data_IF_482606295711
#
_entry.id   IF_482606295711
#
_cell.length_a   1.000
_cell.length_b   1.000
_cell.length_c   1.000
_cell.angle_alpha   90.00
_cell.angle_beta   90.00
_cell.angle_gamma   90.00
#
_symmetry.space_group_name_H-M   'P 1'
#
loop_
_entity.id
_entity.type
_entity.pdbx_description
1 polymer ?
#
# COMPACT_ATOMS: atom_id res chain seq x y z
N UNK A 1 32.77 12.57 -18.54
CA UNK A 1 32.92 11.08 -18.13
C UNK A 1 32.04 11.04 -16.74
N UNK A 2 31.36 11.68 -15.65
CA UNK A 2 30.54 11.13 -15.06
C UNK A 2 29.06 11.49 -15.40
N UNK A 3 29.05 12.95 -15.70
CA UNK A 3 27.84 13.32 -16.62
C UNK A 3 27.20 12.31 -17.67
N UNK A 4 27.89 11.42 -18.40
CA UNK A 4 27.43 10.39 -19.01
C UNK A 4 27.04 9.28 -18.82
N UNK A 5 27.64 9.15 -17.48
CA UNK A 5 27.13 7.37 -16.95
C UNK A 5 25.78 8.21 -16.04
N UNK A 6 26.14 9.07 -15.51
CA UNK A 6 24.14 9.26 -14.67
C UNK A 6 23.18 9.32 -16.29
N UNK A 7 23.59 10.25 -16.99
CA UNK A 7 22.32 9.75 -18.58
C UNK A 7 22.01 9.09 -19.13
N UNK A 8 23.39 7.65 -19.28
CA UNK A 8 22.54 6.57 -19.61
C UNK A 8 21.77 5.98 -18.85
N UNK A 9 22.05 5.73 -17.21
CA UNK A 9 21.32 5.03 -16.64
C UNK A 9 19.93 6.10 -16.24
N UNK A 10 19.98 7.20 -16.82
CA UNK A 10 18.73 7.57 -16.51
C UNK A 10 17.79 7.21 -17.74
N UNK A 11 18.00 7.10 -18.95
CA UNK A 11 17.64 7.12 -20.02
C UNK A 11 17.26 5.67 -19.84
N UNK A 12 17.70 4.36 -19.45
CA UNK A 12 17.24 3.16 -19.51
C UNK A 12 15.94 2.85 -17.93
N UNK A 13 15.87 3.93 -17.22
CA UNK A 13 15.58 3.71 -15.44
C UNK A 13 13.82 4.28 -15.94
N UNK A 14 13.79 4.97 -16.45
CA UNK A 14 12.41 6.10 -17.16
C UNK A 14 11.46 5.33 -17.52
N UNK A 15 11.21 4.04 -18.55
CA UNK A 15 10.63 3.15 -19.33
C UNK A 15 10.31 2.75 -18.01
N UNK A 16 10.53 2.09 -17.07
CA UNK A 16 10.42 1.15 -15.91
C UNK A 16 9.14 2.30 -15.02
N UNK A 17 9.85 3.05 -14.50
CA UNK A 17 8.96 3.87 -13.99
C UNK A 17 7.53 4.72 -14.78
N UNK A 18 7.51 5.16 -15.81
CA UNK A 18 6.79 5.30 -16.80
C UNK A 18 5.36 4.11 -17.03
N UNK A 19 6.07 2.43 -17.14
CA UNK A 19 5.10 1.40 -16.98
C UNK A 19 4.53 1.38 -16.02
N UNK A 20 4.82 1.74 -14.82
CA UNK A 20 4.53 1.57 -13.06
C UNK A 20 3.19 2.67 -12.78
N UNK A 21 3.58 4.32 -13.90
CA UNK A 21 2.90 5.08 -13.44
C UNK A 21 2.12 5.27 -14.54
N UNK A 22 1.72 4.51 -15.75
CA UNK A 22 1.13 4.19 -16.47
C UNK A 22 -0.08 2.99 -15.57
N UNK A 23 0.22 1.57 -14.94
CA UNK A 23 -0.48 0.83 -14.48
C UNK A 23 -1.50 1.37 -13.27
N UNK A 24 -0.70 2.34 -12.71
CA UNK A 24 -1.24 3.11 -11.57
C UNK A 24 -2.45 3.63 -12.42
N UNK A 25 -2.53 4.99 -13.44
CA UNK A 25 -3.36 5.43 -14.08
C UNK A 25 -4.12 4.99 -14.81
N UNK A 26 -4.25 3.73 -15.24
CA UNK A 26 -5.27 3.11 -15.29
C UNK A 26 -6.25 2.30 -14.31
N UNK A 27 -5.97 2.05 -13.34
CA UNK A 27 -6.33 1.95 -11.84
C UNK A 27 -6.11 0.59 -11.09
N UNK A 28 -4.73 0.04 -12.11
CA UNK A 28 -4.84 -1.11 -11.52
C UNK A 28 -4.28 -1.27 -9.92
N UNK A 29 -3.38 -0.36 -9.53
CA UNK A 29 -3.31 -0.51 -7.78
C UNK A 29 -4.51 -0.59 -7.03
N UNK A 30 -5.67 -0.25 -7.22
CA UNK A 30 -6.56 -0.91 -6.96
C UNK A 30 -7.06 -2.13 -6.64
N UNK A 31 -6.85 -2.97 -7.13
CA UNK A 31 -6.84 -4.13 -6.99
C UNK A 31 -5.33 -5.10 -7.09
N UNK A 32 -4.57 -4.55 -7.79
CA UNK A 32 -3.36 -5.51 -7.59
C UNK A 32 -1.94 -4.24 -6.96
N UNK A 33 -0.76 -4.86 -5.84
CA UNK A 33 -0.39 -4.27 -5.68
C UNK A 33 0.86 -3.51 -6.73
N UNK A 34 1.65 -2.31 -6.64
CA UNK A 34 2.79 -1.91 -7.57
C UNK A 34 3.91 -1.36 -6.96
N UNK A 35 4.78 -2.08 -7.12
CA UNK A 35 6.02 -1.12 -6.36
C UNK A 35 5.99 0.43 -6.68
N UNK A 36 5.95 0.56 -5.28
CA UNK A 36 6.57 1.94 -4.45
C UNK A 36 7.49 2.05 -3.29
N UNK A 37 7.71 3.23 -3.24
CA UNK A 37 8.13 3.79 -1.83
C UNK A 37 7.31 4.32 -1.30
N UNK A 38 7.75 3.49 0.21
CA UNK A 38 6.44 4.09 1.36
C UNK A 38 7.27 5.35 2.55
N UNK A 39 7.31 6.53 2.90
CA UNK A 39 8.31 6.97 3.67
C UNK A 39 7.64 6.88 4.79
N UNK A 40 8.05 6.35 6.30
CA UNK A 40 7.37 6.30 7.23
C UNK A 40 8.45 7.00 8.00
N UNK A 41 8.23 7.02 9.35
CA UNK A 41 8.69 8.02 10.52
C UNK A 41 7.90 8.39 11.33
N UNK A 42 8.79 8.52 12.57
CA UNK A 42 8.06 9.59 13.77
C UNK A 42 7.31 10.79 13.54
N UNK A 43 7.13 10.90 14.19
CA UNK A 43 6.47 12.78 14.14
C UNK A 43 7.68 13.49 14.17
N UNK A 44 7.57 14.35 13.46
CA UNK A 44 9.02 14.98 13.91
C UNK A 44 10.32 14.75 13.44
N UNK A 45 10.28 13.93 12.88
CA UNK A 45 11.47 13.21 12.25
C UNK A 45 12.56 14.00 10.80
N UNK A 46 11.92 14.20 10.64
CA UNK A 46 12.27 15.29 9.52
C UNK A 46 12.05 14.50 7.92
N UNK A 47 10.50 14.11 7.99
CA UNK A 47 10.20 12.85 6.79
C UNK A 47 9.70 14.44 5.51
N UNK A 48 9.26 15.22 5.80
CA UNK A 48 8.64 16.19 5.37
C UNK A 48 9.94 17.37 4.58
N UNK A 49 10.78 17.45 5.50
CA UNK A 49 11.88 18.11 5.00
C UNK A 49 13.28 16.87 3.88
N UNK A 50 13.12 15.64 3.83
CA UNK A 50 13.41 14.78 2.92
C UNK A 50 12.68 14.99 1.45
N UNK A 51 11.52 15.24 1.56
CA UNK A 51 10.93 14.82 0.36
C UNK A 51 11.05 16.25 0.13
N UNK A 52 11.04 17.24 0.38
CA UNK A 52 11.02 18.78 0.00
C UNK A 52 12.42 18.74 -0.69
N UNK A 53 13.28 18.53 -0.07
CA UNK A 53 14.27 18.04 -0.86
C UNK A 53 14.72 17.83 -1.93
N UNK A 54 13.64 16.68 -1.63
CA UNK A 54 14.11 15.27 -3.27
C UNK A 54 12.83 16.38 -4.09
N UNK A 55 11.93 16.71 -3.94
CA UNK A 55 11.07 17.06 -4.56
C UNK A 55 10.76 18.22 -5.54
N UNK A 56 11.13 19.34 -4.79
CA UNK A 56 11.62 20.78 -4.60
C UNK A 56 10.35 21.36 -4.22
N UNK A 57 9.45 21.15 -4.06
CA UNK A 57 7.97 21.75 -3.52
C UNK A 57 8.41 21.51 -1.53
N UNK A 58 7.85 22.77 -1.50
CA UNK A 58 7.17 23.07 -0.34
C UNK A 58 6.37 22.43 0.30
N UNK A 59 6.25 21.12 1.31
CA UNK A 59 5.25 20.62 1.81
C UNK A 59 4.65 21.26 3.03
N UNK A 60 3.84 21.06 3.43
CA UNK A 60 2.76 21.98 4.87
C UNK A 60 4.04 21.36 5.99
N UNK A 61 4.38 22.62 6.81
CA UNK A 61 4.94 22.20 8.30
C UNK A 61 4.38 22.94 9.16
N UNK A 62 4.05 22.28 10.44
CA UNK A 62 3.52 23.09 11.70
C UNK A 62 3.26 22.14 13.15
N UNK A 63 2.69 22.47 13.61
CA UNK A 63 2.54 22.18 15.16
C UNK A 63 1.30 20.77 14.89
N UNK A 64 1.64 19.96 15.34
CA UNK A 64 0.56 19.23 15.14
C UNK A 64 1.18 18.01 14.22
N UNK A 65 0.00 16.93 13.66
CA UNK A 65 0.04 15.68 12.86
C UNK A 65 -0.40 17.09 11.58
N UNK A 66 0.64 17.05 10.61
CA UNK A 66 0.50 17.71 9.44
C UNK A 66 0.19 16.86 8.50
N UNK A 67 1.00 15.37 8.12
CA UNK A 67 -0.17 15.14 6.84
C UNK A 67 -1.08 13.90 7.33
N UNK A 68 -2.18 14.41 6.91
CA UNK A 68 -3.64 14.08 7.78
C UNK A 68 -4.17 12.78 6.65
N UNK A 69 -3.59 12.75 5.94
CA UNK A 69 -3.94 11.68 4.26
C UNK A 69 -2.51 11.63 3.88
N UNK A 70 -2.92 10.34 3.54
CA UNK A 70 -1.54 9.47 2.91
C UNK A 70 -1.49 10.23 1.56
N UNK A 71 -0.23 11.31 0.94
CA UNK A 71 0.36 12.00 -0.23
C UNK A 71 1.37 11.32 -1.16
N UNK A 72 0.93 10.81 -2.07
CA UNK A 72 1.48 10.53 -2.99
C UNK A 72 2.41 11.47 -4.01
N UNK A 73 3.57 11.49 -3.54
CA UNK A 73 4.37 12.14 -4.58
C UNK A 73 4.77 11.66 -6.11
N UNK A 74 4.67 12.45 -6.79
CA UNK A 74 5.39 11.82 -8.15
C UNK A 74 5.92 12.93 -8.95
N UNK A 75 7.32 12.88 -8.89
CA UNK A 75 8.03 13.18 -9.52
C UNK A 75 8.48 13.28 -10.83
N UNK A 76 8.32 13.93 -11.84
CA UNK A 76 8.73 13.61 -13.18
C UNK A 76 9.52 14.64 -13.98
N UNK A 77 10.90 14.33 -14.21
CA UNK A 77 11.88 14.58 -14.98
C UNK A 77 11.41 15.33 -16.37
N UNK A 78 11.16 16.74 -16.43
CA UNK A 78 10.57 16.64 -17.76
C UNK A 78 11.54 18.29 -18.29
N UNK A 79 12.28 17.69 -19.58
CA UNK A 79 13.09 18.96 -20.42
C UNK A 79 12.19 19.88 -20.91
N UNK A 80 12.44 21.18 -20.45
CA UNK A 80 12.09 22.35 -21.10
C UNK A 80 10.70 22.70 -20.12
N UNK A 81 9.86 22.38 -19.35
CA UNK A 81 8.87 22.82 -18.01
C UNK A 81 9.71 23.22 -16.77
N UNK A 82 9.82 24.15 -17.04
CA UNK A 82 10.84 25.20 -15.64
C UNK A 82 10.31 24.72 -13.98
N UNK A 83 8.86 24.37 -13.73
CA UNK A 83 8.23 24.18 -12.97
C UNK A 83 6.85 23.74 -13.11
N UNK A 84 6.13 22.75 -13.15
CA UNK A 84 4.57 22.61 -12.78
C UNK A 84 4.69 21.66 -11.92
N UNK A 85 3.57 22.04 -11.23
CA UNK A 85 2.62 21.25 -10.08
C UNK A 85 1.03 20.76 -10.32
N UNK A 86 0.81 19.30 -10.14
CA UNK A 86 -0.96 19.54 -10.31
C UNK A 86 -1.43 18.56 -9.61
N UNK A 87 -2.19 19.10 -8.30
CA UNK A 87 -2.98 18.66 -7.36
C UNK A 87 -3.98 17.82 -7.88
N UNK A 88 -4.57 16.66 -7.12
CA UNK A 88 -5.63 15.65 -7.93
C UNK A 88 -5.92 14.94 -6.82
N UNK A 89 -7.66 15.20 -6.29
CA UNK A 89 -7.87 14.95 -5.00
C UNK A 89 -9.22 14.25 -5.88
N UNK A 90 -10.19 13.52 -4.93
CA UNK A 90 -11.52 13.27 -5.22
C UNK A 90 -12.52 13.32 -6.02
N UNK A 91 -10.92 12.62 -7.92
CA UNK A 91 -11.41 13.09 -9.45
C UNK A 91 -11.60 14.53 -9.69
N UNK A 92 -11.03 15.45 -8.78
CA UNK A 92 -11.10 16.68 -9.19
C UNK A 92 -9.33 17.35 -9.18
N UNK A 93 -8.74 17.74 -10.61
CA UNK A 93 -7.56 18.55 -11.00
C UNK A 93 -7.29 19.76 -10.44
N UNK A 94 -6.72 20.15 -9.89
CA UNK A 94 -6.10 21.71 -9.32
C UNK A 94 -4.92 21.82 -9.54
N UNK A 95 -4.53 22.76 -10.86
CA UNK A 95 -3.40 23.51 -11.29
C UNK A 95 -2.48 24.25 -10.79
N UNK A 96 -3.53 24.89 -9.94
CA UNK A 96 -3.21 26.28 -9.31
C UNK A 96 -2.00 26.41 -8.26
N UNK A 97 -1.62 24.99 -8.12
CA UNK A 97 -0.80 24.68 -6.76
C UNK A 97 0.73 25.48 -7.11
N UNK A 98 0.24 27.07 -6.87
CA UNK A 98 1.87 27.91 -6.56
C UNK A 98 2.15 27.23 -4.88
N UNK A 99 3.62 26.85 -5.04
CA UNK A 99 4.50 26.40 -4.17
C UNK A 99 3.85 26.57 -2.56
N UNK A 100 2.86 27.60 -2.26
CA UNK A 100 2.29 28.32 -0.64
C UNK A 100 1.25 27.71 -0.63
N UNK A 101 0.11 26.74 -1.40
CA UNK A 101 -1.12 26.67 -1.09
C UNK A 101 -1.79 25.26 -0.72
N UNK A 102 -1.40 24.50 0.13
CA UNK A 102 -1.70 22.99 0.57
C UNK A 102 -3.14 23.06 1.12
N UNK A 103 -4.01 24.02 0.93
CA UNK A 103 -5.50 24.32 1.59
C UNK A 103 -6.03 22.94 1.24
N UNK A 104 -5.87 22.32 0.07
CA UNK A 104 -6.65 21.17 0.12
C UNK A 104 -6.18 19.82 0.85
N UNK A 105 -5.27 19.53 1.51
CA UNK A 105 -5.09 19.06 2.72
C UNK A 105 -5.66 19.00 4.07
N UNK A 106 -6.38 20.55 4.06
CA UNK A 106 -7.00 20.65 5.19
C UNK A 106 -8.21 20.83 5.02
N UNK A 107 -8.58 20.92 3.44
CA UNK A 107 -9.79 21.24 2.98
C UNK A 107 -10.22 19.78 3.01
N UNK A 108 -9.80 18.75 2.56
CA UNK A 108 -9.93 17.28 1.92
C UNK A 108 -9.95 16.77 3.87
N UNK A 109 -8.79 16.92 4.49
CA UNK A 109 -9.33 16.28 5.55
C UNK A 109 -10.41 16.59 6.91
N UNK A 110 -11.34 17.96 6.05
CA UNK A 110 -12.15 18.68 6.64
C UNK A 110 -11.50 19.59 8.23
N UNK A 111 -12.05 20.21 8.81
CA UNK A 111 -12.19 20.91 10.22
C UNK A 111 -12.02 20.26 10.94
N UNK A 112 -11.98 18.99 11.45
CA UNK A 112 -11.60 17.96 12.08
C UNK A 112 -10.29 17.26 12.06
N UNK A 113 -9.57 16.86 12.92
CA UNK A 113 -8.00 16.57 13.29
C UNK A 113 -7.95 14.98 12.97
N UNK A 114 -9.14 14.69 12.32
CA UNK A 114 -9.15 12.72 12.03
C UNK A 114 -7.90 12.38 10.92
N UNK A 115 -7.70 11.06 10.56
CA UNK A 115 -7.03 10.45 9.94
C UNK A 115 -7.55 10.44 8.77
N UNK A 116 -7.58 10.17 7.39
CA UNK A 116 -8.05 9.45 6.05
C UNK A 116 -7.19 8.42 5.65
N UNK A 117 -8.12 7.60 4.98
CA UNK A 117 -7.89 6.84 3.98
C UNK A 117 -7.06 7.29 2.63
N UNK A 118 -7.76 7.98 2.17
CA UNK A 118 -7.59 8.76 1.16
C UNK A 118 -6.50 8.99 1.00
N UNK A 119 -6.19 8.91 -0.65
CA UNK A 119 -4.58 9.48 -1.32
C UNK A 119 -5.04 10.78 -1.90
N UNK A 120 -4.08 11.62 -1.54
CA UNK A 120 -4.17 12.52 -2.63
C UNK A 120 -2.44 12.49 -3.51
N UNK A 121 -3.07 13.07 -4.81
CA UNK A 121 -1.65 12.98 -5.87
C UNK A 121 -0.72 14.49 -5.82
N UNK A 122 -0.45 14.73 -5.97
CA UNK A 122 1.12 15.55 -5.95
C UNK A 122 1.52 14.86 -7.26
N UNK A 123 1.56 15.60 -8.62
CA UNK A 123 2.41 15.40 -9.63
C UNK A 123 3.25 16.65 -9.50
N UNK A 124 4.57 16.63 -9.36
CA UNK A 124 5.78 17.69 -10.00
C UNK A 124 6.74 17.50 -11.21
N UNK A 125 6.17 18.21 -12.24
CA UNK A 125 7.07 18.24 -13.37
C UNK A 125 8.11 19.47 -13.12
N UNK A 126 9.97 18.63 -13.47
CA UNK A 126 11.06 19.80 -13.77
C UNK A 126 11.95 19.33 -14.34
N UNK A 127 13.00 19.73 -14.77
CA UNK A 127 14.42 19.35 -15.13
C UNK A 127 15.02 18.96 -13.76
N UNK A 128 14.51 19.43 -12.78
CA UNK A 128 15.75 19.86 -11.79
C UNK A 128 15.22 18.18 -10.75
N UNK A 129 14.15 17.98 -10.67
CA UNK A 129 13.46 16.61 -10.39
C UNK A 129 14.62 15.26 -11.05
N UNK A 130 14.43 14.38 -9.80
CA UNK A 130 14.10 13.11 -10.21
C UNK A 130 12.76 12.29 -10.69
N UNK A 131 12.66 10.92 -11.67
CA UNK A 131 11.81 10.41 -11.73
C UNK A 131 11.68 9.62 -10.96
N UNK A 132 10.94 9.58 -9.89
CA UNK A 132 10.57 9.09 -8.56
C UNK A 132 8.83 9.10 -8.07
N UNK A 133 8.69 8.20 -7.73
CA UNK A 133 7.19 8.01 -7.13
C UNK A 133 7.21 7.45 -5.50
N UNK A 134 6.98 8.61 -4.64
CA UNK A 134 6.68 8.00 -3.12
C UNK A 134 5.37 8.47 -2.29
N UNK A 135 4.98 7.62 -1.64
CA UNK A 135 3.97 8.08 -0.47
C UNK A 135 4.35 8.37 0.68
N UNK A 136 4.15 9.32 1.02
CA UNK A 136 4.33 9.78 2.18
C UNK A 136 2.75 9.76 2.82
N UNK A 137 3.20 9.02 4.56
CA UNK A 137 2.25 8.51 5.36
C UNK A 137 2.11 9.60 6.63
N UNK A 138 1.03 9.51 7.29
CA UNK A 138 1.29 10.26 8.34
C UNK A 138 2.37 10.02 9.56
N UNK A 139 3.02 10.73 10.03
CA UNK A 139 3.89 10.25 11.10
C UNK A 139 3.82 9.78 12.87
N UNK A 140 4.57 9.02 12.97
CA UNK A 140 3.98 8.23 14.29
C UNK A 140 3.53 9.38 15.31
N UNK A 141 2.82 9.64 16.15
CA UNK A 141 2.34 10.57 17.29
C UNK A 141 1.85 9.74 18.33
N UNK A 142 3.06 9.82 19.04
CA UNK A 142 2.76 9.29 20.59
C UNK A 142 1.99 9.41 21.94
N UNK A 143 1.39 10.59 21.07
CA UNK A 143 0.73 11.61 22.53
C UNK A 143 -0.22 12.22 21.43
N UNK A 144 -1.32 12.18 21.73
CA UNK A 144 -2.41 13.24 20.82
C UNK A 144 -2.40 14.58 21.62
N UNK A 145 -2.19 15.37 20.27
CA UNK A 145 -2.74 16.94 20.67
C UNK A 145 -3.66 17.33 21.18
N UNK A 146 -3.96 18.40 21.27
CA UNK A 146 -5.48 19.08 21.75
C UNK A 146 -6.35 18.75 20.13
N UNK A 147 -7.61 18.26 20.27
CA UNK A 147 -8.57 17.86 19.65
C UNK A 147 -8.32 16.74 18.62
N UNK A 148 -7.21 15.97 18.60
CA UNK A 148 -7.44 14.77 18.18
C UNK A 148 -7.65 13.15 18.74
N UNK A 149 -8.36 12.72 18.24
CA UNK A 149 -8.80 11.28 19.34
C UNK A 149 -7.86 10.56 19.57
N UNK A 150 -7.65 9.50 20.72
CA UNK A 150 -6.94 9.20 21.81
C UNK A 150 -6.35 8.21 21.29
N UNK A 151 -6.98 7.50 20.21
CA UNK A 151 -6.35 6.39 19.32
C UNK A 151 -5.75 6.71 18.24
N UNK A 152 -5.72 8.09 17.88
CA UNK A 152 -4.70 8.82 16.98
C UNK A 152 -3.57 8.24 16.31
N UNK A 153 -2.87 7.47 17.37
CA UNK A 153 -0.98 6.99 17.12
C UNK A 153 -1.71 5.20 16.53
N UNK A 154 -2.93 4.74 16.77
CA UNK A 154 -2.88 3.84 16.68
C UNK A 154 -3.91 3.65 15.53
N UNK A 155 -4.46 4.62 15.14
CA UNK A 155 -4.85 4.85 13.10
C UNK A 155 -3.97 5.12 12.60
N UNK A 156 -2.72 6.02 12.78
CA UNK A 156 -1.38 6.24 11.79
C UNK A 156 -1.06 5.02 11.70
N UNK A 157 -0.66 4.25 12.73
CA UNK A 157 -0.06 2.93 12.74
C UNK A 157 -0.85 1.61 11.75
N UNK A 158 -1.97 1.71 12.22
CA UNK A 158 -3.06 0.59 11.24
C UNK A 158 -3.02 1.44 9.48
N UNK A 159 -2.95 2.53 9.05
CA UNK A 159 -2.73 3.11 8.32
C UNK A 159 -1.04 2.54 7.90
N UNK A 160 0.00 2.74 8.37
CA UNK A 160 1.17 2.55 7.49
C UNK A 160 1.55 1.21 7.68
N UNK A 161 0.32 0.27 8.41
CA UNK A 161 0.82 -1.40 8.01
C UNK A 161 -0.20 -1.58 6.75
N UNK A 162 -1.16 -0.97 6.46
CA UNK A 162 -1.79 -1.07 5.71
C UNK A 162 -0.89 -1.07 3.66
N UNK A 163 -0.06 -0.46 3.73
CA UNK A 163 1.21 -0.49 2.83
C UNK A 163 2.61 -0.82 2.90
N UNK A 164 3.23 -0.77 4.62
CA UNK A 164 4.12 -1.50 4.05
C UNK A 164 4.04 -3.26 4.59
N UNK A 165 2.72 -3.83 4.86
CA UNK A 165 2.75 -5.08 4.71
C UNK A 165 3.07 -5.94 2.70
N UNK A 166 2.68 -5.00 1.89
CA UNK A 166 2.60 -5.36 0.81
C UNK A 166 4.33 -5.20 0.82
N UNK A 167 4.63 -6.87 -0.13
CA UNK A 167 5.76 -7.28 -0.33
C UNK A 167 6.61 -6.38 -1.17
N UNK A 168 5.48 -5.55 -2.68
CA UNK A 168 6.08 -4.71 -3.57
C UNK A 168 6.43 -3.31 -2.98
N UNK A 169 6.33 -2.85 -1.78
CA UNK A 169 6.42 -1.97 -1.34
C UNK A 169 7.86 -2.18 -0.66
N UNK A 170 8.49 -0.77 -1.11
CA UNK A 170 9.58 -0.25 -0.27
C UNK A 170 9.96 0.37 1.35
N UNK A 171 10.23 0.28 1.97
CA UNK A 171 9.67 0.78 2.84
C UNK A 171 11.11 1.96 3.10
N UNK A 172 11.12 3.40 3.47
CA UNK A 172 11.84 4.55 3.66
C UNK A 172 11.41 5.17 5.28
N UNK A 173 12.67 4.54 5.71
CA UNK A 173 12.82 4.58 7.48
C UNK A 173 13.10 5.90 7.64
N UNK A 174 12.70 7.37 7.68
CA UNK A 174 13.01 8.73 8.16
C UNK A 174 13.79 8.77 9.64
N UNK A 175 14.71 8.83 10.27
CA UNK A 175 15.33 8.66 11.44
C UNK A 175 16.11 9.66 11.60
N UNK A 176 15.86 10.55 13.31
CA UNK A 176 16.59 11.73 13.44
C UNK A 176 18.08 11.38 14.13
N UNK A 177 19.12 12.06 14.22
CA UNK A 177 20.17 11.52 14.55
C UNK A 177 20.82 11.73 16.03
N UNK A 178 19.69 12.54 16.13
CA UNK A 178 19.81 12.85 17.87
C UNK A 178 18.90 12.26 18.71
N UNK A 179 18.08 11.09 18.19
CA UNK A 179 17.62 10.02 18.72
C UNK A 179 18.36 8.79 18.81
N UNK A 180 17.62 7.69 19.80
CA UNK A 180 18.52 6.41 19.86
C UNK A 180 17.40 5.74 18.63
N UNK A 181 17.87 5.17 17.31
CA UNK A 181 17.65 4.62 16.38
C UNK A 181 16.66 3.14 17.23
N UNK A 182 17.24 2.47 18.17
CA UNK A 182 16.49 1.41 18.72
C UNK A 182 15.33 1.99 19.05
N UNK A 183 15.16 3.00 19.94
CA UNK A 183 13.45 3.31 20.10
C UNK A 183 12.69 4.35 18.92
N UNK A 184 12.95 3.81 17.73
CA UNK A 184 12.11 4.51 17.01
C UNK A 184 11.07 3.56 16.36
N UNK A 185 9.92 3.98 16.89
CA UNK A 185 8.80 3.13 16.18
C UNK A 185 8.58 2.63 14.95
N UNK A 186 9.00 3.60 13.98
CA UNK A 186 8.90 3.96 12.17
C UNK A 186 9.44 1.92 12.05
N UNK A 187 10.87 1.89 12.99
CA UNK A 187 12.12 1.37 12.46
C UNK A 187 11.66 -0.26 12.67
N UNK A 188 10.75 -0.50 14.02
CA UNK A 188 10.39 -1.37 14.63
C UNK A 188 9.60 -1.88 13.42
N UNK A 189 8.08 -1.11 13.43
CA UNK A 189 6.98 -1.62 12.72
C UNK A 189 7.62 -2.09 11.12
N UNK A 190 9.05 -1.20 10.07
CA UNK A 190 9.91 -1.65 9.19
C UNK A 190 10.32 -3.02 9.65
N UNK A 191 10.80 -3.62 10.66
CA UNK A 191 11.42 -4.77 11.06
C UNK A 191 10.36 -6.16 11.71
N UNK A 192 9.14 -5.60 11.74
CA UNK A 192 7.82 -6.65 11.69
C UNK A 192 7.55 -7.27 10.76
N UNK A 193 7.79 -6.32 9.52
CA UNK A 193 7.73 -7.01 8.20
C UNK A 193 8.22 -7.19 7.11
N UNK A 194 9.77 -6.83 7.60
CA UNK A 194 11.18 -7.27 7.22
C UNK A 194 11.74 -7.35 7.64
N UNK A 195 12.30 -8.29 8.97
CA UNK A 195 12.93 -8.80 9.16
C UNK A 195 14.54 -8.77 9.00
N UNK A 196 14.92 -8.87 7.30
CA UNK A 196 16.23 -9.25 6.36
C UNK A 196 16.57 -7.67 6.52
N UNK A 197 15.31 -6.53 6.11
CA UNK A 197 15.96 -5.51 5.88
C UNK A 197 16.20 -5.52 4.68
N UNK A 198 15.67 -6.04 3.70
CA UNK A 198 15.66 -6.67 2.12
C UNK A 198 15.08 -5.47 1.58
N UNK A 199 13.70 -4.73 1.79
CA UNK A 199 13.18 -4.06 0.83
C UNK A 199 13.01 -2.56 1.63
N UNK A 200 13.90 -2.15 2.99
CA UNK A 200 13.82 -1.05 3.79
C UNK A 200 15.34 -0.68 3.94
N UNK A 201 15.02 0.84 3.35
CA UNK A 201 16.41 1.94 3.05
C UNK A 201 16.19 2.93 4.76
N UNK A 202 16.75 3.10 5.57
CA UNK A 202 16.72 4.21 6.32
C UNK A 202 17.60 5.12 6.60
N UNK A 203 17.43 6.30 6.29
CA UNK A 203 17.51 8.23 6.17
C UNK A 203 17.63 8.39 8.07
N UNK A 204 19.02 9.00 7.43
CA UNK A 204 19.46 9.44 9.36
C UNK A 204 19.46 11.03 8.67
N UNK A 205 18.60 11.90 9.35
CA UNK A 205 17.97 13.21 9.40
C UNK A 205 18.89 14.16 10.59
N UNK A 206 19.04 15.19 10.35
CA UNK A 206 19.30 16.08 11.79
C UNK A 206 20.95 16.16 11.92
N UNK A 207 21.60 15.81 11.34
CA UNK A 207 23.45 15.12 11.68
C UNK A 207 24.19 16.85 12.16
N UNK A 208 23.32 17.24 12.10
CA UNK A 208 23.53 18.90 13.02
C UNK A 208 23.05 19.04 14.64
N UNK A 209 22.43 18.16 14.55
CA UNK A 209 22.15 18.49 16.20
C UNK A 209 22.48 17.12 16.95
N UNK A 210 23.25 16.31 16.03
CA UNK A 210 24.40 15.52 17.11
C UNK A 210 25.47 15.96 18.21
N UNK A 211 25.22 15.82 19.55
CA UNK A 211 26.09 15.59 20.78
C UNK A 211 27.52 15.11 20.21
N UNK A 212 28.73 16.52 20.63
CA UNK A 212 29.71 16.14 20.61
C UNK A 212 30.45 15.35 21.44
N UNK A 213 31.00 13.78 20.92
CA UNK A 213 31.71 12.57 21.43
C UNK A 213 30.42 11.31 20.94
N UNK A 214 29.10 11.41 20.18
CA UNK A 214 28.14 10.36 19.87
C UNK A 214 28.51 10.02 18.39
N UNK A 215 29.52 10.90 17.47
CA UNK A 215 29.36 10.84 16.36
C UNK A 215 30.08 9.69 15.77
N UNK A 216 30.87 8.89 16.27
CA UNK A 216 30.84 7.50 16.07
C UNK A 216 29.94 6.55 16.21
N UNK A 217 29.27 6.56 17.11
CA UNK A 217 28.26 5.79 17.30
C UNK A 217 27.06 5.78 16.08
N UNK A 218 26.89 7.21 15.87
CA UNK A 218 26.09 7.01 14.64
C UNK A 218 26.87 7.07 13.19
N UNK A 219 28.24 7.15 13.55
CA UNK A 219 28.75 6.82 12.31
C UNK A 219 28.62 5.14 12.08
N UNK A 220 28.63 4.16 12.88
CA UNK A 220 28.50 3.02 13.29
C UNK A 220 27.09 2.55 12.77
N UNK A 221 25.82 3.37 12.89
CA UNK A 221 25.07 3.03 12.32
C UNK A 221 24.66 3.10 10.71
N UNK A 222 25.71 3.90 10.30
CA UNK A 222 25.25 4.49 9.01
C UNK A 222 26.06 3.29 8.52
N UNK A 223 27.00 2.64 9.19
CA UNK A 223 27.95 1.48 7.96
C UNK A 223 27.81 0.18 8.56
N UNK A 224 25.88 0.13 9.18
CA UNK A 224 25.05 -0.72 9.52
C UNK A 224 25.61 -2.22 10.55
N UNK A 225 26.64 -1.53 11.31
CA UNK A 225 27.07 -1.92 12.30
C UNK A 225 26.08 -2.32 13.50
N UNK A 226 25.12 -1.63 13.83
CA UNK A 226 23.95 -1.59 14.99
C UNK A 226 22.86 -2.68 14.32
N UNK A 227 22.48 -1.77 13.74
CA UNK A 227 21.06 -2.74 12.77
C UNK A 227 21.18 -2.72 11.51
N UNK A 228 21.41 -4.14 11.36
CA UNK A 228 21.15 -4.31 9.78
C UNK A 228 20.14 -4.12 8.33
N UNK A 229 20.30 -3.53 7.91
CA UNK A 229 19.73 -3.74 6.68
C UNK A 229 20.53 -3.82 5.05
N UNK A 230 19.40 -4.60 4.00
CA UNK A 230 20.50 -4.92 3.25
C UNK A 230 20.75 -3.74 2.29
N UNK A 231 19.48 -3.14 2.35
CA UNK A 231 19.60 -1.24 1.76
C UNK A 231 20.49 -0.27 2.31
N UNK A 232 20.66 -0.54 3.38
CA UNK A 232 21.65 -0.03 4.37
C UNK A 232 20.79 1.38 4.62
N UNK A 233 21.61 2.35 4.71
CA UNK A 233 21.16 3.66 5.36
C UNK A 233 22.07 4.96 4.40
N UNK A 234 21.46 6.39 4.42
CA UNK A 234 21.81 7.46 4.00
C UNK A 234 21.67 8.60 4.91
N UNK A 235 23.15 9.35 5.35
CA UNK A 235 22.67 10.58 5.92
C UNK A 235 22.46 11.67 5.20
N UNK A 236 21.09 12.29 5.73
CA UNK A 236 20.84 13.81 5.03
C UNK A 236 20.77 14.47 6.12
N UNK A 237 21.47 15.74 5.29
CA UNK A 237 21.28 17.68 6.03
C UNK A 237 20.27 18.23 5.27
N UNK A 238 18.92 18.16 5.86
CA UNK A 238 18.18 19.08 5.20
C UNK A 238 17.81 20.32 5.69
N UNK A 239 17.45 21.82 5.13
CA UNK A 239 16.66 23.23 5.72
C UNK A 239 16.58 23.18 6.95
N UNK A 240 16.86 23.37 7.95
CA UNK A 240 15.88 24.07 9.25
C UNK A 240 14.88 24.63 9.11
N UNK A 241 14.46 24.63 10.49
CA UNK A 241 13.14 26.00 10.06
C UNK A 241 13.51 27.42 9.72
N UNK A 242 14.37 27.87 10.27
CA UNK A 242 15.22 29.53 9.97
C UNK A 242 15.33 29.52 8.74
N UNK A 243 15.93 28.37 7.86
CA UNK A 243 16.58 28.63 6.66
C UNK A 243 15.47 28.61 5.52
N UNK A 244 14.03 27.78 5.90
CA UNK A 244 12.61 27.94 5.25
C UNK A 244 12.29 29.39 5.55
N UNK A 245 12.22 29.96 6.74
CA UNK A 245 11.74 31.22 6.60
C UNK A 245 12.64 32.82 5.65
N UNK A 246 13.81 31.86 5.72
CA UNK A 246 14.70 32.85 5.05
C UNK A 246 14.68 32.60 2.90
N UNK A 247 13.54 31.73 3.26
CA UNK A 247 13.53 31.20 1.71
C UNK A 247 15.00 30.98 0.88
N UNK A 248 15.73 30.28 1.49
CA UNK A 248 16.90 29.42 0.98
C UNK A 248 16.82 28.83 -0.24
N UNK A 249 17.44 29.04 -1.54
CA UNK A 249 17.13 28.34 -2.68
C UNK A 249 17.75 26.33 -2.15
N UNK A 250 17.47 25.67 -2.78
CA UNK A 250 17.62 24.24 -2.76
C UNK A 250 18.48 23.76 -3.33
N UNK A 251 19.57 24.66 -4.09
CA UNK A 251 20.55 24.71 -4.52
C UNK A 251 21.80 25.25 -3.66
N UNK A 252 21.20 26.49 -3.27
CA UNK A 252 21.86 26.67 -1.90
C UNK A 252 22.06 25.42 -0.71
N UNK A 253 20.89 24.99 -1.05
CA UNK A 253 20.71 24.11 0.22
C UNK A 253 21.69 22.61 0.51
N UNK A 254 21.77 22.22 -1.02
CA UNK A 254 22.20 20.99 -1.15
C UNK A 254 24.30 21.58 -1.30
N UNK A 255 24.31 22.39 -1.86
CA UNK A 255 26.01 23.31 -0.96
C UNK A 255 26.18 22.91 0.24
N UNK A 256 25.55 23.83 0.57
CA UNK A 256 25.10 23.49 2.37
C UNK A 256 25.70 22.64 3.03
N UNK A 257 24.76 21.22 2.51
CA UNK A 257 24.71 20.15 2.92
C UNK A 257 26.16 19.12 2.65
N UNK A 258 26.46 19.69 1.21
CA UNK A 258 28.00 19.13 0.53
C UNK A 258 29.08 19.43 1.55
N UNK A 259 29.17 20.96 1.61
CA UNK A 259 30.00 21.76 3.13
C UNK A 259 30.10 21.25 4.40
N UNK A 260 28.78 20.90 4.72
CA UNK A 260 28.95 20.01 6.28
C UNK A 260 29.48 18.82 6.29
N UNK A 261 29.37 17.89 5.54
CA UNK A 261 30.15 16.42 5.22
C UNK A 261 31.07 16.53 4.70
N UNK A 262 31.56 17.48 3.77
CA UNK A 262 33.56 17.83 3.43
C UNK A 262 33.97 18.36 4.87
N UNK A 263 33.61 19.33 5.86
CA UNK A 263 34.32 20.09 6.58
C UNK A 263 34.08 18.88 8.05
N UNK A 264 33.30 18.00 8.29
CA UNK A 264 33.16 17.00 9.17
C UNK A 264 34.18 16.08 9.57
N UNK A 265 34.86 15.74 10.17
CA UNK A 265 36.01 15.48 10.97
C UNK A 265 35.37 13.39 10.68
N UNK A 266 34.37 13.15 11.36
CA UNK A 266 33.54 11.64 11.26
C UNK A 266 32.69 11.78 9.72
N UNK A 267 32.26 12.29 9.40
CA UNK A 267 31.22 12.21 8.44
C UNK A 267 31.85 12.20 7.13
N UNK A 268 32.86 12.94 6.56
CA UNK A 268 33.97 12.88 5.57
C UNK A 268 33.64 12.00 4.57
N UNK A 269 33.86 10.90 5.03
CA UNK A 269 34.03 9.23 4.94
C UNK A 269 32.94 8.93 3.96
N UNK A 270 31.54 9.25 4.25
CA UNK A 270 30.40 8.83 3.86
C UNK A 270 29.94 9.37 2.44
N UNK A 271 30.59 10.95 2.42
CA UNK A 271 30.80 11.14 0.75
C UNK A 271 31.35 10.67 0.06
N UNK A 272 32.65 9.98 0.10
CA UNK A 272 33.14 9.03 -0.55
C UNK A 272 32.38 7.62 -1.00
N UNK A 273 32.03 7.00 0.15
CA UNK A 273 30.73 6.11 -0.18
C UNK A 273 29.48 6.32 -0.54
N UNK A 274 28.67 7.21 -0.98
CA UNK A 274 28.16 7.90 -1.29
C UNK A 274 26.67 7.41 -0.22
N UNK A 275 26.93 7.48 0.46
CA UNK A 275 26.07 7.21 1.87
C UNK A 275 25.62 8.36 2.43
N UNK A 276 26.05 9.82 2.07
CA UNK A 276 25.09 10.44 2.58
C UNK A 276 24.54 11.80 1.43
N UNK A 277 24.10 12.70 1.53
CA UNK A 277 23.81 14.24 1.03
C UNK A 277 22.36 13.32 0.10
N UNK A 278 21.43 14.43 -0.12
CA UNK A 278 20.27 14.23 -0.56
C UNK A 278 20.23 14.07 -2.07
N UNK A 279 21.82 14.27 -3.05
CA UNK A 279 21.58 13.92 -4.33
C UNK A 279 21.89 12.28 -4.46
N UNK A 280 22.81 11.78 -3.83
CA UNK A 280 22.92 10.43 -3.49
C UNK A 280 21.69 9.74 -2.99
N UNK A 281 20.79 9.76 -2.10
CA UNK A 281 19.66 9.11 -1.86
C UNK A 281 18.61 9.40 -2.88
N UNK A 282 18.53 10.45 -3.79
CA UNK A 282 18.21 9.99 -5.03
C UNK A 282 18.25 9.36 -5.76
N UNK A 283 19.56 9.54 -6.44
CA UNK A 283 20.10 7.94 -7.08
C UNK A 283 20.08 6.87 -6.13
N UNK A 284 20.30 6.76 -5.09
CA UNK A 284 20.52 5.36 -5.07
C UNK A 284 18.53 4.55 -4.34
N UNK A 285 17.28 5.69 -4.57
CA UNK A 285 16.18 5.32 -4.31
C UNK A 285 15.80 5.20 -5.98
N UNK A 286 15.43 5.89 -6.97
CA UNK A 286 15.54 5.84 -8.19
C UNK A 286 16.32 4.15 -8.54
N UNK A 287 17.22 3.92 -8.14
CA UNK A 287 18.28 3.09 -8.37
C UNK A 287 17.16 1.36 -7.65
N UNK A 288 16.88 1.94 -6.52
CA UNK A 288 16.49 0.55 -6.01
C UNK A 288 15.05 0.13 -6.49
N UNK A 289 13.86 1.31 -6.81
CA UNK A 289 13.02 1.26 -7.23
C UNK A 289 12.92 0.68 -8.71
N UNK A 290 13.82 1.01 -9.33
CA UNK A 290 13.86 -0.21 -10.82
C UNK A 290 14.12 -1.71 -10.66
N UNK A 291 15.05 -1.91 -9.45
CA UNK A 291 15.56 -3.07 -9.40
C UNK A 291 14.48 -4.10 -8.61
N UNK A 292 13.68 -2.80 -8.12
CA UNK A 292 12.52 -3.74 -7.66
C UNK A 292 11.23 -3.85 -8.23
N UNK A 293 10.83 -3.02 -9.45
CA UNK A 293 10.35 -3.48 -10.76
C UNK A 293 10.70 -4.49 -11.33
N UNK A 294 11.86 -4.21 -11.60
CA UNK A 294 12.39 -5.78 -11.84
C UNK A 294 12.25 -7.15 -12.01
N UNK A 295 12.04 -7.11 -10.38
CA UNK A 295 11.96 -8.24 -9.80
C UNK A 295 10.51 -8.72 -9.61
N UNK A 296 9.83 -7.70 -9.45
CA UNK A 296 8.47 -7.70 -9.52
C UNK A 296 7.54 -8.11 -10.43
N UNK A 297 8.22 -7.73 -11.59
CA UNK A 297 7.50 -7.20 -13.32
C UNK A 297 6.82 -8.89 -13.52
N UNK A 298 7.64 -9.95 -13.43
CA UNK A 298 7.50 -11.27 -13.84
C UNK A 298 6.09 -11.60 -12.66
N UNK A 299 6.31 -11.89 -11.92
CA UNK A 299 4.83 -11.64 -10.70
C UNK A 299 3.83 -10.97 -10.53
N UNK A 300 3.95 -9.44 -11.06
CA UNK A 300 2.68 -8.95 -11.14
C UNK A 300 1.99 -9.49 -12.84
N UNK A 301 3.00 -10.07 -13.90
CA UNK A 301 2.35 -10.25 -14.87
C UNK A 301 1.56 -11.73 -15.06
N UNK A 302 2.53 -12.22 -13.50
CA UNK A 302 0.98 -13.61 -13.51
C UNK A 302 -0.05 -13.38 -12.84
N UNK A 303 0.07 -12.31 -11.57
CA UNK A 303 -1.36 -12.02 -10.90
C UNK A 303 -2.13 -11.61 -11.35
N UNK A 304 -2.10 -10.26 -12.66
CA UNK A 304 -2.66 -9.87 -13.90
C UNK A 304 -3.08 -10.63 -14.50
N UNK A 305 -2.58 -11.79 -14.91
CA UNK A 305 -3.24 -13.09 -16.20
C UNK A 305 -4.31 -13.51 -15.30
N UNK A 306 -3.86 -13.96 -13.98
CA UNK A 306 -4.82 -14.88 -12.85
C UNK A 306 -6.08 -14.19 -12.82
N UNK A 307 -5.90 -12.48 -12.29
CA UNK A 307 -7.27 -12.10 -12.21
C UNK A 307 -7.91 -12.07 -13.52
N UNK A 308 -7.50 -11.97 -14.48
CA UNK A 308 -8.04 -11.55 -15.94
C UNK A 308 -8.93 -12.60 -16.43
N UNK A 309 -8.20 -14.29 -16.07
CA UNK A 309 -8.46 -15.30 -16.15
C UNK A 309 -9.98 -15.62 -14.91
N UNK A 310 -9.75 -15.48 -13.96
CA UNK A 310 -10.88 -15.32 -13.37
C UNK A 310 -12.28 -14.43 -13.19
N UNK A 311 -11.44 -12.96 -13.68
CA UNK A 311 -12.84 -12.02 -14.41
C UNK A 311 -13.88 -12.48 -15.39
N UNK A 312 -12.91 -13.26 -16.24
CA UNK A 312 -12.89 -13.54 -17.84
C UNK A 312 -13.94 -15.08 -17.08
N UNK A 313 -13.49 -15.90 -16.31
CA UNK A 313 -14.32 -16.96 -16.10
C UNK A 313 -16.05 -16.72 -15.28
N UNK A 314 -16.20 -15.15 -14.42
CA UNK A 314 -16.77 -14.54 -13.72
C UNK A 314 -18.06 -14.25 -15.41
N UNK A 315 -17.11 -13.45 -15.70
CA UNK A 315 -17.90 -12.81 -17.25
C UNK A 315 -18.68 -13.62 -17.92
N UNK A 316 -18.35 -14.81 -18.33
CA UNK A 316 -18.82 -15.74 -19.10
C UNK A 316 -20.04 -16.29 -18.49
N UNK A 317 -19.75 -16.59 -17.12
CA UNK A 317 -21.45 -16.88 -16.30
C UNK A 317 -22.39 -15.74 -16.37
N UNK A 318 -22.04 -14.52 -16.90
CA UNK A 318 -22.83 -13.33 -16.79
C UNK A 318 -22.85 -12.70 -18.20
N UNK A 319 -22.65 -13.29 -19.57
CA UNK A 319 -21.94 -12.80 -20.55
C UNK A 319 -23.29 -12.76 -21.71
N UNK A 320 -24.52 -13.31 -21.36
CA UNK A 320 -25.54 -13.61 -22.04
C UNK A 320 -26.91 -12.42 -21.04
N UNK A 321 -25.96 -11.21 -20.58
CA UNK A 321 -27.08 -10.77 -19.60
C UNK A 321 -28.24 -9.79 -20.58
N UNK A 322 -29.13 -9.64 -20.35
CA UNK A 322 -30.71 -9.40 -21.03
C UNK A 322 -30.37 -8.46 -22.16
N UNK A 323 -30.49 -8.42 -23.62
CA UNK A 323 -30.49 -7.67 -24.69
C UNK A 323 -31.08 -7.00 -23.84
N UNK A 324 -30.59 -5.22 -25.01
CA UNK A 324 -31.14 -3.78 -24.70
C UNK A 324 -32.61 -4.03 -25.91
N UNK A 325 -32.46 -4.43 -26.65
CA UNK A 325 -33.94 -4.57 -27.71
C UNK A 325 -35.16 -5.65 -27.44
N UNK A 326 -36.47 -5.13 -27.67
CA UNK A 326 -37.39 -6.08 -26.93
C UNK A 326 -37.42 -7.29 -27.50
N UNK A 327 -36.78 -7.60 -28.67
CA UNK A 327 -36.85 -9.17 -29.68
C UNK A 327 -35.93 -9.84 -29.08
N UNK A 328 -34.60 -9.53 -28.80
CA UNK A 328 -33.68 -10.14 -28.35
C UNK A 328 -33.60 -10.32 -26.99
N UNK A 329 -34.72 -9.74 -25.74
CA UNK A 329 -35.14 -9.67 -24.69
C UNK A 329 -36.17 -10.67 -24.28
N UNK A 330 -37.29 -10.85 -25.52
CA UNK A 330 -37.97 -12.19 -25.45
C UNK A 330 -37.27 -13.96 -25.90
N UNK A 331 -36.62 -13.57 -26.28
CA UNK A 331 -35.42 -14.55 -26.90
C UNK A 331 -34.78 -14.78 -25.74
N UNK A 332 -34.01 -14.48 -25.57
CA UNK A 332 -33.45 -13.96 -23.91
C UNK A 332 -34.19 -15.09 -22.73
N UNK A 333 -35.36 -14.40 -22.65
CA UNK A 333 -36.62 -15.18 -21.58
C UNK A 333 -37.12 -16.13 -21.73
N UNK A 334 -37.05 -16.96 -22.96
CA UNK A 334 -37.35 -18.11 -23.38
C UNK A 334 -36.49 -19.22 -23.13
N UNK A 335 -35.49 -18.43 -23.63
CA UNK A 335 -33.98 -19.39 -23.24
C UNK A 335 -33.45 -19.85 -21.77
N UNK A 336 -33.73 -19.11 -21.09
CA UNK A 336 -33.82 -18.85 -19.68
C UNK A 336 -35.09 -19.95 -18.77
N UNK A 337 -35.99 -19.68 -19.11
CA UNK A 337 -37.42 -20.34 -18.62
C UNK A 337 -37.28 -21.86 -19.32
N UNK A 338 -36.64 -22.21 -20.42
CA UNK A 338 -35.89 -23.40 -21.10
C UNK A 338 -35.24 -24.01 -20.28
N UNK A 339 -33.83 -23.45 -19.78
CA UNK A 339 -32.85 -23.80 -18.99
C UNK A 339 -33.47 -23.92 -17.71
N UNK A 340 -34.57 -23.69 -16.94
CA UNK A 340 -35.17 -23.70 -15.69
C UNK A 340 -35.90 -24.99 -15.56
N UNK A 341 -36.65 -25.56 -16.89
CA UNK A 341 -37.59 -26.38 -17.43
C UNK A 341 -36.82 -27.61 -17.29
N UNK A 342 -35.31 -27.45 -18.05
CA UNK A 342 -34.29 -28.84 -18.11
C UNK A 342 -34.09 -28.78 -16.82
N UNK A 343 -33.29 -28.23 -16.12
CA UNK A 343 -33.01 -28.41 -14.64
C UNK A 343 -34.12 -29.46 -13.61
N UNK A 344 -35.09 -28.77 -13.82
CA UNK A 344 -36.59 -29.13 -12.87
C UNK A 344 -37.01 -30.69 -13.51
N UNK A 345 -36.48 -30.51 -14.74
CA UNK A 345 -36.46 -32.11 -15.77
C UNK A 345 -35.66 -33.45 -14.83
N UNK A 346 -33.94 -32.75 -15.41
CA UNK A 346 -33.03 -33.15 -14.66
C UNK A 346 -32.91 -33.78 -12.84
N UNK A 347 -33.78 -32.71 -12.28
CA UNK A 347 -34.07 -32.80 -10.56
C UNK A 347 -35.46 -34.21 -10.76
N UNK A 348 -36.14 -33.97 -11.88
CA UNK A 348 -36.92 -35.24 -10.98
C UNK A 348 -36.81 -36.94 -12.35
N UNK A 349 -35.97 -36.78 -12.81
CA UNK A 349 -35.62 -38.06 -13.40
C UNK A 349 -34.73 -38.37 -12.65
N UNK A 350 -33.64 -37.80 -11.34
CA UNK A 350 -32.89 -38.04 -10.51
C UNK A 350 -31.91 -38.31 -11.09
N UNK A 351 -31.30 -37.61 -11.95
CA UNK A 351 -29.62 -37.48 -12.67
C UNK A 351 -28.83 -37.21 -11.70
N UNK A 352 -27.71 -37.08 -11.61
CA UNK A 352 -26.66 -36.97 -10.70
C UNK A 352 -26.03 -35.41 -10.64
N UNK A 353 -27.01 -34.62 -10.15
CA UNK A 353 -26.55 -33.01 -10.20
C UNK A 353 -26.09 -32.53 -8.91
N UNK A 354 -24.84 -32.64 -8.27
CA UNK A 354 -24.22 -32.89 -7.01
C UNK A 354 -24.62 -33.81 -6.15
N UNK A 355 -23.59 -33.39 -4.85
CA UNK A 355 -23.51 -34.18 -3.74
C UNK A 355 -25.03 -33.98 -2.89
N UNK A 356 -25.86 -33.95 -3.82
CA UNK A 356 -27.23 -33.72 -2.68
C UNK A 356 -28.26 -33.98 -3.89
N UNK A 357 -28.11 -35.74 -4.04
CA UNK A 357 -29.22 -36.15 -5.37
C UNK A 357 -30.41 -36.43 -4.14
N UNK A 358 -31.46 -35.55 -4.83
CA UNK A 358 -32.68 -35.34 -3.96
C UNK A 358 -33.55 -36.95 -3.39
N UNK A 359 -33.26 -37.62 -4.63
CA UNK A 359 -34.09 -38.78 -3.99
C UNK A 359 -33.53 -39.53 -3.64
N UNK A 360 -31.98 -39.58 -3.01
CA UNK A 360 -30.83 -40.02 -2.37
C UNK A 360 -31.45 -39.55 -0.87
N UNK A 361 -31.84 -38.69 -1.09
CA UNK A 361 -32.05 -37.91 0.91
C UNK A 361 -33.45 -38.22 0.69
N UNK A 362 -34.91 -38.29 -0.17
CA UNK A 362 -36.02 -39.09 0.03
C UNK A 362 -36.51 -39.85 0.72
N UNK A 363 -35.08 -41.22 -0.24
CA UNK A 363 -34.57 -42.58 -0.15
C UNK A 363 -34.62 -43.05 0.89
N UNK A 364 -33.90 -42.11 2.02
CA UNK A 364 -33.30 -42.29 3.02
C UNK A 364 -34.41 -42.33 4.22
N UNK A 365 -35.15 -40.62 4.17
CA UNK A 365 -36.59 -40.80 4.55
C UNK A 365 -37.48 -41.58 4.73
N UNK A 366 -37.95 -42.38 3.66
CA UNK A 366 -38.47 -43.22 3.16
C UNK A 366 -38.04 -44.78 4.03
N UNK A 367 -37.20 -44.56 4.28
CA UNK A 367 -36.65 -46.10 4.34
C UNK A 367 -36.86 -46.13 5.96
N UNK A 368 -36.61 -44.67 7.17
CA UNK A 368 -36.67 -44.46 8.23
C UNK A 368 -38.04 -44.34 8.29
N UNK A 369 -39.12 -44.15 7.85
CA UNK A 369 -40.39 -44.29 7.49
C UNK A 369 -41.05 -45.56 7.62
N UNK A 370 -40.43 -46.48 6.38
CA UNK A 370 -40.74 -48.30 6.57
C UNK A 370 -40.11 -48.53 7.78
N UNK A 371 -39.09 -48.45 8.49
CA UNK A 371 -38.34 -48.78 9.54
C UNK A 371 -39.38 -48.69 10.98
N UNK A 372 -40.03 -47.59 10.73
CA UNK A 372 -41.01 -47.24 11.85
C UNK A 372 -41.95 -47.86 11.69
N UNK A 373 -42.37 -48.45 10.11
CA UNK A 373 -44.16 -48.85 10.16
C UNK A 373 -43.82 -50.43 10.29
N UNK A 374 -42.47 -50.93 10.25
CA UNK A 374 -42.16 -52.26 10.12
C UNK A 374 -42.30 -52.44 12.02
N UNK A 375 -41.56 -51.85 12.88
CA UNK A 375 -41.14 -51.81 14.36
C UNK A 375 -43.13 -51.52 15.03
N UNK A 376 -43.95 -50.74 14.26
CA UNK A 376 -44.95 -50.16 14.85
C UNK A 376 -45.69 -51.99 14.63
N UNK A 377 -45.85 -52.52 13.81
CA UNK A 377 -46.17 -53.91 13.07
C UNK A 377 -45.84 -54.62 14.12
N UNK A 378 -45.01 -55.11 14.87
CA UNK A 378 -44.89 -56.03 16.08
C UNK A 378 -45.51 -56.02 16.95
N UNK A 379 -45.75 -54.52 17.52
CA UNK A 379 -46.45 -54.14 18.41
C UNK A 379 -48.38 -54.59 18.37
N UNK A 380 -48.34 -54.77 16.76
CA UNK A 380 -49.90 -55.07 16.70
C UNK A 380 -50.45 -56.52 16.68
N UNK A 381 -49.26 -57.13 16.63
CA UNK A 381 -49.46 -58.92 17.13
C UNK A 381 -49.54 -58.91 18.38
N UNK A 382 -49.03 -58.40 18.90
CA UNK A 382 -49.06 -58.32 21.14
C UNK A 382 -50.93 -58.14 20.99
N UNK A 383 -51.46 -56.84 20.52
CA UNK A 383 -52.61 -56.30 20.85
C UNK A 383 -53.78 -57.36 20.47
N UNK A 384 -53.49 -58.08 19.62
CA UNK A 384 -54.70 -59.69 18.90
C UNK A 384 -54.19 -60.59 19.74
N UNK A 385 -53.26 -61.03 20.13
CA UNK A 385 -53.07 -62.31 20.88
C UNK A 385 -53.84 -62.01 22.35
N UNK A 386 -53.66 -61.27 22.60
CA UNK A 386 -54.22 -60.90 24.45
C UNK A 386 -55.92 -60.82 24.36
N UNK A 387 -56.55 -61.13 22.87
CA UNK A 387 -58.12 -60.65 23.21
C UNK A 387 -58.66 -61.81 23.04
N UNK A 388 -57.77 -63.36 22.86
CA UNK A 388 -58.57 -64.73 22.77
C UNK A 388 -58.61 -65.47 23.64
N UNK A 389 -58.13 -64.97 25.21
CA UNK A 389 -58.33 -66.27 26.20
C UNK A 389 -59.26 -64.94 27.26
N UNK A 390 -60.47 -65.99 26.82
CA UNK A 390 -61.69 -65.65 27.92
C UNK A 390 -61.64 -66.56 28.98
N UNK A 391 -61.99 -66.14 29.94
CA UNK A 391 -63.22 -66.91 30.92
C UNK A 391 -62.61 -68.62 31.46
N UNK A 392 -62.36 -68.36 32.62
CA UNK A 392 -62.49 -69.95 33.23
C UNK A 392 -64.05 -69.58 34.10
N UNK A 393 -65.01 -70.91 33.74
CA UNK A 393 -66.18 -70.97 34.27
C UNK A 393 -65.76 -71.57 35.60
N UNK A 394 -66.44 -71.14 36.66
CA UNK A 394 -66.63 -71.63 37.97
C UNK A 394 -67.65 -71.35 38.95
#
# INVERSE_FOLDING_TARGET
MRGEVHSHLEESIRPYIDLIDTLRSVGIHKDLALPTIVVIGDQSSGKSSVLEALSGVALPRGNGIVTRCPLELRLKKVPGVNWKAVLTYDKKADESVNSSNFAAQNELAGKGVGIRDELITLEVMSPDVCDLTLIDLPGIARVPVEGQPEDIGKQIKRLIMKYIKKHETINLVVVPCNTDIATTEALKMAQEVDPEGIRTVAILTKPDLIDKGTEKTVLAIVHNKVIPLRKGYIMVKCRGQQQINDDIPLEEAAQMERDFFQNHDYFRCLLKEDNATIKSLAVKLTQDLVDHIEKSLPQLQEQIKKQLWSVKKALKDCEDGPPEDLEGAKEFLIKTLNGFNEEIKSLSSGEPMTEKNMFAQLRAEFKKWNDYLNSTKTSCEYIFTFKKQRIPFS
#
